data_IF_307827287609
#
_entry.id   IF_307827287609
#
_cell.length_a   1.000
_cell.length_b   1.000
_cell.length_c   1.000
_cell.angle_alpha   90.00
_cell.angle_beta   90.00
_cell.angle_gamma   90.00
#
_symmetry.space_group_name_H-M   'P 1'
#
loop_
_entity.id
_entity.type
_entity.pdbx_description
1 polymer ?
#
# COMPACT_ATOMS: atom_id res chain seq x y z
N UNK A 1 -47.64 30.26 -12.91
CA UNK A 1 -46.84 29.20 -12.45
C UNK A 1 -45.67 28.11 -12.64
N UNK A 2 -46.96 26.90 -13.61
CA UNK A 2 -46.32 25.59 -13.91
C UNK A 2 -44.87 26.02 -14.81
N UNK A 3 -44.57 26.80 -15.47
CA UNK A 3 -42.99 26.99 -16.81
C UNK A 3 -42.16 26.80 -15.37
N UNK A 4 -41.87 27.40 -14.45
CA UNK A 4 -41.18 27.72 -13.76
C UNK A 4 -40.23 26.41 -12.86
N UNK A 5 -41.57 25.57 -12.84
CA UNK A 5 -41.07 23.69 -12.12
C UNK A 5 -41.00 23.26 -13.03
N UNK A 6 -41.46 23.05 -14.26
CA UNK A 6 -40.64 22.58 -15.26
C UNK A 6 -39.23 22.61 -15.63
N UNK A 7 -38.75 23.97 -16.31
CA UNK A 7 -37.45 24.22 -16.03
C UNK A 7 -36.20 23.84 -14.81
N UNK A 8 -37.11 24.20 -13.45
CA UNK A 8 -36.35 23.72 -12.65
C UNK A 8 -35.77 22.24 -12.24
N UNK A 9 -37.04 21.41 -12.49
CA UNK A 9 -37.05 20.01 -12.71
C UNK A 9 -35.57 19.31 -14.00
N UNK A 10 -35.95 20.24 -14.84
CA UNK A 10 -34.72 19.77 -15.99
C UNK A 10 -33.29 20.16 -16.46
N UNK A 11 -33.75 21.30 -14.91
CA UNK A 11 -32.25 21.90 -15.01
C UNK A 11 -31.14 20.54 -13.39
N UNK A 12 -32.12 20.33 -13.34
CA UNK A 12 -31.58 19.27 -11.62
C UNK A 12 -30.99 17.81 -12.76
N UNK A 13 -31.89 17.62 -13.71
CA UNK A 13 -31.77 16.24 -14.76
C UNK A 13 -30.52 16.16 -15.47
N UNK A 14 -30.19 17.77 -15.77
CA UNK A 14 -29.02 17.61 -16.49
C UNK A 14 -27.67 17.75 -15.22
N UNK A 15 -27.99 18.61 -13.91
CA UNK A 15 -26.85 18.29 -13.45
C UNK A 15 -26.50 17.00 -12.67
N UNK A 16 -27.17 16.27 -12.80
CA UNK A 16 -27.19 14.61 -12.31
C UNK A 16 -26.69 13.40 -13.74
N UNK A 17 -26.65 13.90 -14.91
CA UNK A 17 -26.18 13.23 -15.96
C UNK A 17 -24.42 13.73 -16.56
N UNK A 18 -23.98 14.88 -15.85
CA UNK A 18 -22.59 15.55 -16.10
C UNK A 18 -21.30 14.76 -15.90
N UNK A 19 -21.30 13.41 -14.83
CA UNK A 19 -20.62 12.77 -14.75
C UNK A 19 -20.03 11.10 -14.82
N UNK A 20 -20.74 10.82 -16.14
CA UNK A 20 -19.89 9.43 -17.14
C UNK A 20 -18.81 9.64 -16.45
N UNK A 21 -17.99 8.62 -15.55
CA UNK A 21 -16.54 8.22 -15.20
C UNK A 21 -16.20 7.51 -16.86
N UNK A 22 -14.97 8.66 -17.42
CA UNK A 22 -14.54 7.84 -18.55
C UNK A 22 -13.80 7.08 -18.22
N UNK A 23 -14.23 5.86 -19.03
CA UNK A 23 -13.34 4.51 -18.47
C UNK A 23 -11.74 4.82 -19.32
N UNK A 24 -10.58 4.97 -19.15
CA UNK A 24 -9.87 5.11 -19.88
C UNK A 24 -8.88 3.54 -20.24
N UNK A 25 -9.04 3.28 -21.99
CA UNK A 25 -9.15 2.40 -23.00
C UNK A 25 -7.09 2.47 -22.29
N UNK A 26 -7.18 1.43 -21.09
CA UNK A 26 -5.47 0.77 -21.22
C UNK A 26 -4.93 -0.52 -22.10
N UNK A 27 -4.19 -0.02 -23.01
CA UNK A 27 -4.05 -1.05 -23.78
C UNK A 27 -3.07 -2.73 -22.84
N UNK A 28 -3.57 -3.29 -22.55
CA UNK A 28 -3.45 -4.22 -20.72
C UNK A 28 -2.63 -5.50 -22.21
N UNK A 29 -1.52 -5.15 -22.84
CA UNK A 29 -1.45 -7.05 -23.30
C UNK A 29 -0.11 -7.07 -23.53
N UNK A 30 0.72 -5.72 -22.44
CA UNK A 30 2.23 -6.14 -22.40
C UNK A 30 2.51 -5.31 -21.52
N UNK A 31 1.46 -4.39 -20.34
CA UNK A 31 2.05 -3.99 -18.98
C UNK A 31 2.62 -5.13 -17.80
N UNK A 32 3.66 -5.14 -17.47
CA UNK A 32 4.14 -5.49 -15.81
C UNK A 32 3.20 -5.12 -14.86
N UNK A 33 2.97 -5.35 -14.00
CA UNK A 33 1.88 -4.96 -12.84
C UNK A 33 2.87 -3.66 -12.10
N UNK A 34 2.22 -2.26 -12.22
CA UNK A 34 3.29 -1.30 -11.54
C UNK A 34 3.19 -2.02 -9.93
N UNK A 35 2.15 -2.09 -9.08
CA UNK A 35 1.98 -2.73 -8.02
C UNK A 35 2.18 -3.99 -7.48
N UNK A 36 3.12 -4.57 -7.20
CA UNK A 36 3.38 -5.99 -6.96
C UNK A 36 4.53 -6.40 -5.43
N UNK A 37 4.06 -7.48 -5.35
CA UNK A 37 4.86 -8.53 -4.25
C UNK A 37 5.04 -9.16 -4.56
N UNK A 38 6.39 -10.20 -4.61
CA UNK A 38 7.36 -11.08 -4.98
C UNK A 38 7.95 -11.22 -3.99
N UNK A 39 7.41 -12.77 -3.27
CA UNK A 39 8.83 -13.20 -2.59
C UNK A 39 8.74 -14.45 -2.48
N UNK A 40 9.84 -15.66 -2.10
CA UNK A 40 9.98 -16.95 -1.80
C UNK A 40 9.36 -17.36 -0.21
N UNK A 41 8.57 -17.82 -0.16
CA UNK A 41 7.94 -18.35 0.86
C UNK A 41 8.67 -19.59 1.56
N UNK A 42 9.45 -19.42 2.96
CA UNK A 42 9.72 -20.83 3.53
C UNK A 42 10.88 -21.73 2.57
N UNK A 43 10.02 -23.00 2.25
CA UNK A 43 10.88 -23.85 1.12
C UNK A 43 11.07 -23.68 -0.02
N UNK A 44 10.48 -22.84 -0.53
CA UNK A 44 10.57 -22.05 -1.87
C UNK A 44 9.37 -21.89 -3.01
N UNK A 45 8.86 -21.67 -2.48
CA UNK A 45 7.33 -21.45 -2.87
C UNK A 45 7.35 -19.78 -2.89
N UNK A 46 6.58 -19.32 -4.31
CA UNK A 46 6.12 -17.90 -4.62
C UNK A 46 5.13 -17.53 -3.82
N UNK A 47 4.84 -16.48 -2.75
CA UNK A 47 4.23 -15.33 -2.72
C UNK A 47 4.27 -14.53 -4.17
N UNK A 48 3.26 -14.22 -4.91
CA UNK A 48 3.08 -12.94 -5.60
C UNK A 48 1.74 -12.78 -5.87
N UNK A 49 1.46 -11.62 -5.29
CA UNK A 49 0.14 -10.46 -5.38
C UNK A 49 0.63 -9.25 -6.27
N UNK A 50 -0.16 -9.45 -7.17
CA UNK A 50 -0.18 -7.97 -8.55
C UNK A 50 -1.65 -7.54 -8.26
N UNK A 51 -0.89 -5.83 -8.19
CA UNK A 51 -2.84 -5.13 -8.21
C UNK A 51 -3.01 -5.20 -9.74
N UNK A 52 -4.75 -5.39 -9.71
CA UNK A 52 -4.89 -5.19 -11.07
C UNK A 52 -5.20 -6.92 -11.77
N UNK A 53 -4.76 -7.55 -10.94
CA UNK A 53 -4.87 -8.76 -11.58
C UNK A 53 -4.87 -10.20 -10.51
N UNK A 54 -5.97 -11.08 -10.76
CA UNK A 54 -6.16 -12.21 -10.01
C UNK A 54 -7.20 -11.36 -8.35
N UNK A 55 -8.08 -10.26 -8.94
CA UNK A 55 -9.24 -9.85 -8.39
C UNK A 55 -8.44 -8.87 -6.95
N UNK A 56 -6.69 -8.73 -7.56
CA UNK A 56 -6.25 -7.76 -6.19
C UNK A 56 -6.15 -6.17 -6.56
N UNK A 57 -6.60 -5.69 -5.90
CA UNK A 57 -6.67 -3.80 -6.04
C UNK A 57 -5.33 -3.44 -4.62
N UNK A 58 -4.79 -2.30 -4.93
CA UNK A 58 -3.87 -1.99 -3.98
C UNK A 58 -4.69 -0.55 -3.61
N UNK A 59 -5.11 -0.39 -2.20
CA UNK A 59 -5.22 0.79 -1.50
C UNK A 59 -4.34 1.24 -0.96
N UNK A 60 -4.34 2.77 -0.42
CA UNK A 60 -3.30 3.29 -0.31
C UNK A 60 -3.97 4.43 0.45
N UNK A 61 -3.96 4.79 2.20
CA UNK A 61 -4.60 5.36 2.89
C UNK A 61 -3.10 6.05 3.84
N UNK A 62 -3.36 7.87 4.20
CA UNK A 62 -2.86 8.26 5.22
C UNK A 62 -3.61 8.49 6.48
N UNK A 63 -3.44 7.85 7.58
CA UNK A 63 -4.11 8.25 9.02
C UNK A 63 -3.11 9.39 9.74
N UNK A 64 -3.45 10.51 9.06
CA UNK A 64 -2.98 11.79 9.51
C UNK A 64 -4.34 12.56 10.05
N UNK A 65 -4.22 13.11 11.58
CA UNK A 65 -5.41 13.93 11.98
C UNK A 65 -4.41 15.05 12.07
N UNK A 66 -5.38 15.89 11.39
CA UNK A 66 -4.79 17.70 11.83
C UNK A 66 -4.43 17.82 13.36
N UNK A 67 -2.92 17.98 13.31
CA UNK A 67 -2.74 18.57 14.75
C UNK A 67 -1.43 17.69 15.23
N UNK A 68 -1.39 15.92 14.33
CA UNK A 68 -0.48 15.23 14.73
C UNK A 68 0.91 15.31 14.16
N UNK A 69 1.94 15.20 14.97
CA UNK A 69 3.33 15.23 14.61
C UNK A 69 3.72 14.01 14.14
N UNK A 70 2.95 13.23 13.72
CA UNK A 70 3.59 11.32 13.26
C UNK A 70 2.43 11.58 12.25
N UNK A 71 3.14 10.65 11.61
CA UNK A 71 2.30 10.13 10.10
C UNK A 71 2.83 9.01 9.82
N UNK A 72 1.76 8.26 9.71
CA UNK A 72 1.14 7.12 9.86
C UNK A 72 0.49 6.32 8.20
N UNK A 73 1.52 6.39 6.96
CA UNK A 73 0.81 5.78 5.84
C UNK A 73 0.62 4.13 5.78
N UNK A 74 -0.45 3.68 5.02
CA UNK A 74 -0.68 2.50 5.08
C UNK A 74 -0.96 2.12 3.55
N UNK A 75 -0.59 0.88 3.30
CA UNK A 75 -1.04 0.26 2.08
C UNK A 75 -1.02 -1.17 2.21
N UNK A 76 -2.19 -1.43 1.59
CA UNK A 76 -2.61 -3.09 1.32
C UNK A 76 -3.58 -3.39 -0.19
N UNK A 77 -2.52 -4.31 -0.36
CA UNK A 77 -3.43 -5.53 -1.29
C UNK A 77 -3.97 -6.45 -1.14
N UNK A 78 -5.13 -5.82 -1.72
CA UNK A 78 -6.66 -6.81 -1.16
C UNK A 78 -7.17 -7.62 -2.45
N UNK A 79 -8.08 -8.60 -2.34
CA UNK A 79 -8.92 -8.95 -3.21
C UNK A 79 -10.08 -8.14 -3.04
N UNK A 80 -10.70 -8.18 -3.92
CA UNK A 80 -12.47 -7.31 -4.19
C UNK A 80 -13.75 -8.07 -3.50
N UNK A 81 -14.27 -7.90 -2.79
CA UNK A 81 -15.47 -8.53 -1.86
C UNK A 81 -15.99 -9.39 -2.68
N UNK A 82 -15.33 -9.49 -4.01
CA UNK A 82 -16.71 -10.29 -5.14
C UNK A 82 -15.93 -11.77 -5.57
N UNK A 83 -14.38 -11.75 -4.43
CA UNK A 83 -13.83 -12.88 -5.52
C UNK A 83 -14.24 -14.10 -4.95
N UNK A 84 -14.13 -15.14 -5.43
CA UNK A 84 -14.55 -16.77 -5.76
C UNK A 84 -13.94 -17.25 -4.41
N UNK A 85 -13.05 -17.06 -4.62
CA UNK A 85 -11.94 -18.09 -3.85
C UNK A 85 -10.66 -17.01 -2.40
N UNK A 86 -10.42 -17.94 -1.47
CA UNK A 86 -9.15 -17.21 -0.60
C UNK A 86 -9.55 -15.33 -0.56
N UNK A 87 -10.70 -14.99 -0.12
CA UNK A 87 -11.13 -13.45 -0.23
C UNK A 87 -9.91 -12.94 1.12
N UNK A 88 -10.09 -13.33 1.70
CA UNK A 88 -9.28 -13.32 2.98
C UNK A 88 -7.25 -12.89 2.54
N UNK A 89 -6.90 -13.54 1.83
CA UNK A 89 -5.74 -12.97 0.89
C UNK A 89 -5.41 -11.53 0.92
N UNK A 90 -4.19 -10.88 1.60
CA UNK A 90 -3.73 -9.85 1.32
C UNK A 90 -2.47 -9.58 1.83
N UNK A 91 -1.78 -8.62 1.43
CA UNK A 91 -0.06 -7.91 2.00
C UNK A 91 -0.61 -6.77 2.49
N UNK A 92 -0.01 -6.15 3.46
CA UNK A 92 0.42 -4.90 4.08
C UNK A 92 1.68 -4.47 4.57
N UNK A 93 1.73 -3.06 4.24
CA UNK A 93 3.00 -2.18 4.49
C UNK A 93 2.12 -1.25 5.19
N UNK A 94 2.85 -0.89 6.70
CA UNK A 94 2.65 0.08 7.40
C UNK A 94 3.77 0.85 7.75
N UNK A 95 4.11 2.25 8.01
CA UNK A 95 5.16 3.09 8.17
C UNK A 95 4.76 3.66 9.91
N UNK A 96 5.31 3.43 10.66
CA UNK A 96 5.10 4.43 11.89
C UNK A 96 6.21 5.07 12.27
N UNK A 97 5.89 6.10 13.18
CA UNK A 97 6.92 6.31 13.77
C UNK A 97 7.62 7.63 12.82
N UNK A 98 6.94 8.24 11.48
CA UNK A 98 7.16 9.34 10.83
C UNK A 98 6.96 10.26 11.25
N UNK A 99 7.89 10.99 11.39
CA UNK A 99 7.84 12.38 11.84
C UNK A 99 7.05 13.27 10.70
N UNK A 100 6.15 14.44 10.69
CA UNK A 100 5.73 14.70 9.60
C UNK A 100 6.56 15.88 8.83
N UNK A 101 7.37 16.63 9.75
CA UNK A 101 8.60 17.58 9.34
C UNK A 101 9.93 16.40 8.51
N UNK A 102 9.39 15.67 8.96
CA UNK A 102 10.58 14.31 8.48
C UNK A 102 10.47 13.77 6.80
N UNK A 103 8.65 14.15 6.50
CA UNK A 103 8.09 13.29 5.20
C UNK A 103 8.83 13.83 3.56
N UNK A 104 8.91 14.62 4.07
CA UNK A 104 9.37 15.36 2.64
C UNK A 104 10.49 15.13 2.40
N UNK A 105 11.33 14.58 3.29
CA UNK A 105 13.31 14.23 3.82
C UNK A 105 13.24 12.49 3.34
N UNK A 106 12.32 12.15 4.00
CA UNK A 106 11.79 10.28 3.59
C UNK A 106 11.50 9.86 2.48
N UNK A 107 11.09 10.55 2.03
CA UNK A 107 10.55 10.53 0.30
C UNK A 107 10.95 11.19 -0.41
N UNK A 108 12.02 11.95 -0.20
CA UNK A 108 12.43 12.76 -1.64
C UNK A 108 12.95 11.44 -2.61
N UNK A 109 12.86 11.91 -3.92
CA UNK A 109 13.08 11.24 -5.27
C UNK A 109 14.71 11.45 -5.55
N UNK A 110 15.14 12.17 -4.67
CA UNK A 110 16.69 11.94 -4.82
C UNK A 110 17.45 12.18 -3.44
N UNK A 111 18.44 11.14 -3.12
CA UNK A 111 19.24 11.54 -1.82
C UNK A 111 18.26 10.83 -0.53
N UNK A 112 17.09 10.04 -0.69
CA UNK A 112 16.86 9.82 0.20
C UNK A 112 17.33 8.63 0.99
N UNK A 113 17.40 8.63 2.84
CA UNK A 113 18.12 7.80 3.55
C UNK A 113 17.55 6.18 3.55
N UNK A 114 18.57 5.33 2.45
CA UNK A 114 18.03 4.30 2.36
C UNK A 114 18.03 3.31 4.10
N UNK A 115 18.84 3.93 4.92
CA UNK A 115 18.88 3.09 5.89
C UNK A 115 17.23 3.67 7.05
N UNK A 116 16.88 4.69 6.62
CA UNK A 116 15.62 5.33 7.32
C UNK A 116 14.81 4.33 7.68
N UNK A 117 14.50 3.26 6.88
CA UNK A 117 12.97 2.30 7.32
C UNK A 117 14.07 1.25 7.98
N UNK A 118 13.17 0.76 9.26
CA UNK A 118 13.46 -0.53 9.85
C UNK A 118 12.68 -1.11 10.30
N UNK A 119 12.64 -2.69 9.79
CA UNK A 119 11.71 -4.10 10.76
C UNK A 119 12.12 -3.88 12.36
N UNK A 120 13.28 -3.63 12.50
CA UNK A 120 13.79 -3.68 13.72
C UNK A 120 13.97 -2.22 14.49
N UNK A 121 13.68 -1.39 14.06
CA UNK A 121 13.37 0.49 14.48
C UNK A 121 13.07 -0.23 16.14
N UNK A 122 14.33 0.73 16.39
CA UNK A 122 14.34 0.79 18.04
C UNK A 122 14.78 2.35 18.29
N UNK A 123 14.26 3.12 19.15
CA UNK A 123 15.06 4.17 19.55
C UNK A 123 14.61 5.82 18.84
N UNK A 124 13.73 5.66 17.84
CA UNK A 124 13.54 6.78 16.86
C UNK A 124 14.33 7.30 16.14
N UNK A 125 15.17 6.23 15.53
CA UNK A 125 16.19 6.73 14.82
C UNK A 125 16.17 6.35 13.30
N UNK A 126 14.66 5.63 12.84
CA UNK A 126 14.18 5.54 11.35
C UNK A 126 12.75 5.41 12.24
N UNK A 127 12.24 5.18 10.85
CA UNK A 127 10.50 5.00 10.54
C UNK A 127 10.52 3.47 10.87
N UNK A 128 9.92 2.92 11.68
CA UNK A 128 9.50 1.50 11.64
C UNK A 128 8.52 1.17 10.25
N UNK A 129 9.00 0.25 9.69
CA UNK A 129 8.38 -0.91 8.98
C UNK A 129 7.52 -2.02 9.58
N UNK A 130 6.36 -2.23 8.95
CA UNK A 130 5.40 -3.45 9.55
C UNK A 130 4.98 -4.11 8.24
N UNK A 131 5.32 -5.22 7.86
CA UNK A 131 4.82 -6.52 6.90
C UNK A 131 3.82 -6.96 7.87
N UNK A 132 2.77 -7.13 6.74
CA UNK A 132 1.71 -8.29 7.67
C UNK A 132 1.14 -8.53 6.22
N UNK A 133 1.20 -10.03 6.09
CA UNK A 133 0.39 -10.86 5.36
C UNK A 133 -1.05 -11.92 5.50
N UNK A 134 -1.88 -11.81 5.01
CA UNK A 134 -2.85 -12.62 5.72
C UNK A 134 -2.99 -13.95 4.69
N UNK A 135 -2.85 -14.96 4.97
CA UNK A 135 -3.03 -16.25 4.31
C UNK A 135 -4.70 -16.28 3.74
N UNK A 136 -4.68 -17.44 2.87
CA UNK A 136 -6.49 -17.42 2.57
C UNK A 136 -7.24 -18.11 3.20
N UNK A 137 -6.43 -18.54 4.49
CA UNK A 137 -7.42 -18.92 5.38
C UNK A 137 -7.72 -17.98 6.10
N UNK A 138 -7.03 -17.10 6.30
CA UNK A 138 -7.34 -15.70 7.41
C UNK A 138 -6.63 -15.76 8.38
N UNK A 139 -5.68 -16.35 8.53
CA UNK A 139 -4.35 -16.58 9.31
C UNK A 139 -3.65 -15.21 8.82
N UNK A 140 -3.14 -14.00 10.17
CA UNK A 140 -2.73 -13.10 10.20
C UNK A 140 -1.21 -13.21 10.45
N UNK A 141 -0.01 -13.20 9.33
CA UNK A 141 1.18 -12.96 9.78
C UNK A 141 1.83 -11.42 9.65
N UNK A 142 2.68 -11.39 10.47
CA UNK A 142 3.23 -9.67 11.09
C UNK A 142 4.78 -9.66 11.64
N UNK A 143 5.21 -9.27 11.01
CA UNK A 143 6.70 -8.86 11.55
C UNK A 143 7.22 -8.06 12.35
N UNK A 144 6.08 -7.40 13.12
CA UNK A 144 6.15 -6.80 14.76
C UNK A 144 5.53 -7.90 15.87
N UNK A 145 5.23 -9.01 15.09
CA UNK A 145 5.17 -10.07 16.52
C UNK A 145 6.28 -11.09 16.93
N UNK A 146 7.23 -10.62 16.09
CA UNK A 146 8.14 -11.28 16.61
C UNK A 146 9.77 -10.59 16.20
N UNK A 147 11.04 -10.89 17.27
CA UNK A 147 11.80 -10.71 16.36
C UNK A 147 12.53 -11.09 15.56
N UNK A 148 13.07 -9.99 15.09
CA UNK A 148 13.55 -10.47 13.17
C UNK A 148 15.20 -10.54 13.55
N UNK A 149 15.69 -11.67 12.56
CA UNK A 149 17.13 -11.90 12.79
C UNK A 149 18.16 -10.62 11.80
N UNK A 150 19.44 -10.63 12.63
CA UNK A 150 20.11 -9.64 11.84
C UNK A 150 20.80 -9.55 10.73
N UNK A 151 19.71 -10.74 10.08
CA UNK A 151 20.35 -10.72 8.45
C UNK A 151 18.90 -10.60 7.58
N UNK A 152 18.14 -10.01 8.23
CA UNK A 152 17.06 -9.50 8.30
C UNK A 152 16.98 -8.10 7.39
N UNK A 153 16.29 -7.18 6.25
CA UNK A 153 16.40 -6.14 5.61
C UNK A 153 15.06 -5.51 5.07
N UNK A 154 15.51 -4.11 4.94
CA UNK A 154 14.05 -3.91 4.27
C UNK A 154 14.58 -2.22 3.38
N UNK A 155 14.83 -2.43 2.12
CA UNK A 155 15.45 -1.30 1.51
C UNK A 155 14.56 -1.02 0.34
N UNK A 156 14.89 0.51 0.44
CA UNK A 156 13.90 1.14 -0.49
C UNK A 156 15.25 1.09 -1.58
N UNK A 157 14.62 1.16 -2.94
CA UNK A 157 15.71 0.97 -4.11
C UNK A 157 15.65 2.47 -5.23
N UNK A 158 13.95 2.54 -4.83
CA UNK A 158 13.58 4.02 -5.46
C UNK A 158 12.88 4.42 -5.15
N UNK A 159 12.05 5.51 -5.24
CA UNK A 159 10.96 6.57 -5.18
C UNK A 159 10.57 7.15 -6.09
N UNK A 160 9.45 7.54 -6.33
CA UNK A 160 8.66 8.53 -7.70
C UNK A 160 7.20 8.76 -7.66
N UNK A 161 6.90 10.14 -8.20
CA UNK A 161 5.93 10.26 -8.09
C UNK A 161 4.79 9.48 -9.24
N UNK A 162 3.71 8.96 -8.41
CA UNK A 162 3.03 8.12 -9.06
C UNK A 162 1.72 8.94 -9.49
N UNK A 163 1.05 9.87 -8.76
CA UNK A 163 -0.05 9.87 -8.89
C UNK A 163 -0.83 10.88 -7.69
N UNK A 164 -2.64 11.04 -8.27
CA UNK A 164 -2.91 10.88 -6.87
C UNK A 164 -4.09 9.65 -6.46
N UNK A 165 -4.31 9.37 -4.95
CA UNK A 165 -5.37 8.56 -4.95
C UNK A 165 -7.11 9.12 -5.23
N UNK A 166 -7.89 8.22 -4.57
CA UNK A 166 -9.40 8.37 -4.94
C UNK A 166 -9.55 9.78 -3.79
N UNK A 167 -9.08 9.96 -2.67
CA UNK A 167 -8.74 11.00 -1.70
C UNK A 167 -8.20 12.54 -2.21
N UNK A 168 -7.77 12.01 -3.25
CA UNK A 168 -7.08 13.23 -3.73
C UNK A 168 -5.45 13.73 -3.35
N UNK A 169 -5.14 12.64 -2.35
CA UNK A 169 -3.91 12.74 -2.04
C UNK A 169 -2.76 12.48 -2.73
N UNK A 170 -1.78 13.19 -2.96
CA UNK A 170 -0.17 12.70 -3.85
C UNK A 170 0.05 11.44 -3.16
N UNK A 171 0.76 10.75 -4.42
CA UNK A 171 0.93 8.75 -4.31
C UNK A 171 2.18 8.75 -4.32
N UNK A 172 3.54 8.47 -3.65
CA UNK A 172 3.98 8.65 -4.43
C UNK A 172 4.47 6.45 -4.65
N UNK A 173 5.62 5.95 -5.89
CA UNK A 173 5.60 4.62 -5.90
C UNK A 173 7.07 4.36 -4.99
N UNK A 174 7.28 3.14 -4.25
CA UNK A 174 8.57 2.54 -3.61
C UNK A 174 8.32 1.60 -3.87
N UNK A 175 9.74 1.66 -4.70
CA UNK A 175 10.27 -0.04 -5.16
C UNK A 175 11.70 -0.26 -3.77
N UNK A 176 11.08 -1.64 -3.53
CA UNK A 176 11.89 -2.20 -1.91
C UNK A 176 12.12 -3.73 -2.24
N UNK A 177 13.32 -3.94 -1.65
CA UNK A 177 13.87 -5.18 -1.84
C UNK A 177 13.65 -5.79 -0.67
N UNK A 178 13.20 -6.42 0.03
CA UNK A 178 13.17 -7.20 1.56
C UNK A 178 13.69 -8.68 1.90
N UNK A 179 13.86 -8.64 3.07
CA UNK A 179 13.90 -9.92 3.39
C UNK A 179 12.86 -9.91 5.57
N UNK A 180 12.62 -10.85 5.62
CA UNK A 180 11.91 -10.52 6.65
C UNK A 180 10.86 -11.99 7.31
N UNK A 181 11.00 -11.99 8.56
CA UNK A 181 9.99 -13.23 9.16
C UNK A 181 9.12 -12.25 9.50
N UNK A 182 7.79 -13.31 9.26
CA UNK A 182 6.06 -12.70 9.58
C UNK A 182 5.61 -13.92 10.97
N UNK A 183 5.17 -13.51 11.54
CA UNK A 183 5.02 -13.96 12.69
C UNK A 183 3.18 -14.08 12.93
N UNK A 184 3.23 -15.57 13.37
CA UNK A 184 1.21 -15.51 13.67
C UNK A 184 1.22 -15.10 15.52
N UNK A 185 0.57 -15.03 15.87
CA UNK A 185 -0.34 -14.91 17.09
C UNK A 185 0.15 -16.13 18.37
N UNK A 186 0.30 -17.22 17.31
CA UNK A 186 0.85 -18.29 18.05
C UNK A 186 2.43 -18.28 17.83
N UNK A 187 3.08 -17.84 17.52
CA UNK A 187 4.91 -17.31 17.52
C UNK A 187 5.19 -18.33 16.23
N UNK A 188 3.97 -19.08 15.23
CA UNK A 188 4.58 -19.72 13.70
C UNK A 188 4.91 -18.39 12.88
N UNK A 189 6.25 -19.18 12.23
CA UNK A 189 6.99 -18.36 11.48
C UNK A 189 6.48 -18.55 10.08
N UNK A 190 6.66 -17.71 9.14
CA UNK A 190 6.45 -17.49 7.57
C UNK A 190 7.79 -16.38 7.44
N UNK A 191 9.17 -17.32 6.73
CA UNK A 191 10.14 -16.29 5.94
C UNK A 191 9.53 -16.02 4.83
N UNK A 192 9.79 -15.19 3.93
CA UNK A 192 9.83 -14.23 3.23
C UNK A 192 11.31 -13.59 2.76
N UNK A 193 11.55 -14.27 1.29
CA UNK A 193 13.46 -13.95 1.33
C UNK A 193 12.89 -13.27 0.06
N UNK A 194 14.10 -12.89 -0.59
CA UNK A 194 13.80 -12.26 -1.83
C UNK A 194 12.85 -11.45 -2.26
N UNK A 195 12.49 -11.03 -1.19
CA UNK A 195 11.15 -10.09 -1.72
C UNK A 195 11.48 -8.81 -2.33
N UNK A 196 10.86 -8.58 -3.60
CA UNK A 196 10.37 -7.39 -4.39
C UNK A 196 8.71 -7.01 -3.45
N UNK A 197 8.62 -5.67 -3.91
CA UNK A 197 7.95 -4.86 -3.19
C UNK A 197 7.81 -3.72 -3.73
N UNK A 198 6.91 -3.40 -4.68
CA UNK A 198 6.49 -1.75 -5.64
C UNK A 198 5.09 -1.51 -4.94
N UNK A 199 5.27 -0.18 -4.47
CA UNK A 199 3.78 -0.38 -3.19
C UNK A 199 3.53 1.20 -3.21
N UNK A 200 2.25 1.54 -3.56
CA UNK A 200 1.96 3.11 -3.41
C UNK A 200 1.84 3.52 -1.96
N UNK A 201 2.24 4.75 -1.77
CA UNK A 201 2.64 5.50 -0.36
C UNK A 201 1.52 6.61 -0.47
N UNK A 202 0.28 6.76 0.24
CA UNK A 202 -0.29 8.01 0.09
C UNK A 202 0.38 9.34 1.00
N UNK A 203 0.84 10.37 0.41
CA UNK A 203 1.76 12.05 1.29
C UNK A 203 0.41 12.42 1.86
N UNK A 204 1.00 13.18 2.91
CA UNK A 204 -0.03 14.61 3.55
C UNK A 204 1.07 15.55 2.91
N UNK A 205 -0.29 16.37 2.26
CA UNK A 205 -0.29 17.89 1.54
C UNK A 205 -0.23 18.37 2.06
#
# INVERSE_FOLDING_TARGET
>A
MTKHIFLFILLNVLLFSACSKEELYIDYTELEPVFKVEAVRGMGDTLRINAGVDDFYLLTLSNYMSGDTIYHPYSIFKKVETCAENCNESFAMELYDVAVDAVDTLFAEYGFPQEAFSLNASNGESARVILKYTDPNGTVFSSDQGQQPQTQYFKVSHIELFGTNEEGHSVKLLKINFSCNLYDEFGNVMSLENGILHIGVAMID
#
